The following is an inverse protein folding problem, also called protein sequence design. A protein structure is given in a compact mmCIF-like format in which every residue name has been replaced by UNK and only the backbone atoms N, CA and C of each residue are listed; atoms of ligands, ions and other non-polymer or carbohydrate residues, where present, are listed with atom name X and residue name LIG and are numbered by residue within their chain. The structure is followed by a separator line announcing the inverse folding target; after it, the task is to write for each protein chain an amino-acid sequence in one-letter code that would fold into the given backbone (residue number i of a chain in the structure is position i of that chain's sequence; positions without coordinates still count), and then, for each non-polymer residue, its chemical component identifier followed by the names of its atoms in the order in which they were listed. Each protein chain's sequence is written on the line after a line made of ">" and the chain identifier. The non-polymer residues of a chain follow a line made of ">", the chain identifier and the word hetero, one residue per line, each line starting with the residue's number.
data_IF_923806070207
#
_entry.id   IF_923806070207
#
_cell.length_a   1.000
_cell.length_b   1.000
_cell.length_c   1.000
_cell.angle_alpha   90.00
_cell.angle_beta   90.00
_cell.angle_gamma   90.00
#
_symmetry.space_group_name_H-M   'P 1'
#
loop_
_entity.id
_entity.type
_entity.pdbx_description
1 polymer ?
#
# COMPACT_ATOMS: atom_id res chain seq x y z
N UNK A 1 27.71 -7.79 32.97
CA UNK A 1 26.89 -7.17 32.21
C UNK A 1 27.29 -5.72 31.76
N UNK A 2 27.77 -5.60 30.37
CA UNK A 2 28.15 -4.25 30.18
C UNK A 2 26.86 -3.69 30.32
N UNK A 3 27.38 -2.20 31.13
CA UNK A 3 26.21 -1.59 31.26
C UNK A 3 26.50 -0.98 29.10
N UNK A 4 25.54 -0.44 28.51
CA UNK A 4 25.25 -0.28 26.83
C UNK A 4 25.77 0.65 26.97
N UNK A 5 27.31 0.63 26.00
CA UNK A 5 27.84 1.95 25.41
C UNK A 5 27.03 2.87 24.78
N UNK A 6 27.08 4.03 24.56
CA UNK A 6 26.57 5.02 23.78
C UNK A 6 25.35 4.49 22.90
N UNK A 7 24.10 4.65 22.29
CA UNK A 7 23.50 4.32 21.50
C UNK A 7 24.73 5.11 20.25
N UNK A 8 24.96 4.05 19.06
CA UNK A 8 25.55 4.39 18.10
C UNK A 8 25.45 5.54 17.03
N UNK A 9 23.80 5.97 16.88
CA UNK A 9 23.66 7.20 16.05
C UNK A 9 23.80 8.62 17.83
N UNK A 10 24.02 8.37 18.94
CA UNK A 10 23.78 8.73 19.79
C UNK A 10 22.33 9.45 20.07
N UNK A 11 21.57 8.41 19.07
CA UNK A 11 19.80 8.41 19.41
C UNK A 11 19.41 7.31 19.47
N UNK A 12 18.44 6.80 20.17
CA UNK A 12 17.48 5.18 19.50
C UNK A 12 17.38 5.17 17.91
N UNK A 13 17.98 3.95 17.29
CA UNK A 13 17.32 3.59 16.21
C UNK A 13 16.43 2.75 16.14
N UNK A 14 15.61 3.14 14.27
CA UNK A 14 14.96 1.86 14.17
C UNK A 14 14.98 1.38 12.92
N UNK A 15 14.41 0.34 12.64
CA UNK A 15 14.32 -0.20 11.34
C UNK A 15 12.92 0.72 10.61
N UNK A 16 12.93 0.56 9.09
CA UNK A 16 12.11 2.09 8.91
C UNK A 16 10.81 1.10 8.46
N UNK A 17 9.46 1.47 8.52
CA UNK A 17 8.63 0.91 7.98
C UNK A 17 8.14 1.36 6.44
N UNK A 18 8.82 2.25 5.90
CA UNK A 18 8.57 2.89 4.65
C UNK A 18 9.44 4.22 4.92
N UNK A 19 10.10 4.18 3.60
CA UNK A 19 11.00 5.42 2.99
C UNK A 19 9.89 6.58 2.30
N UNK A 20 9.17 6.62 2.47
CA UNK A 20 8.14 7.52 1.65
C UNK A 20 8.28 9.01 2.31
N UNK A 21 8.25 8.95 3.32
CA UNK A 21 8.78 10.50 3.53
C UNK A 21 10.04 11.15 3.57
N UNK A 22 10.78 10.53 3.17
CA UNK A 22 12.35 10.84 2.59
C UNK A 22 12.24 11.09 1.20
N UNK A 23 11.37 10.24 0.77
CA UNK A 23 10.68 10.37 -0.98
C UNK A 23 10.39 11.60 -1.24
N UNK A 24 9.42 11.83 -0.39
CA UNK A 24 8.95 13.12 -0.46
C UNK A 24 10.43 14.22 -0.45
N UNK A 25 11.48 14.43 0.16
CA UNK A 25 12.54 15.04 0.01
C UNK A 25 12.79 15.38 -1.08
N UNK A 26 13.09 14.14 -1.70
CA UNK A 26 13.67 13.42 -3.22
C UNK A 26 12.83 14.34 -4.12
N UNK A 27 11.65 13.85 -4.30
CA UNK A 27 10.87 13.95 -5.13
C UNK A 27 10.55 15.86 -5.47
N UNK A 28 10.58 16.46 -4.43
CA UNK A 28 11.26 17.92 -4.35
C UNK A 28 12.49 18.62 -5.18
N UNK A 29 13.26 17.48 -5.75
CA UNK A 29 14.40 17.46 -6.23
C UNK A 29 14.33 16.99 -8.10
N UNK A 30 13.79 15.88 -7.93
CA UNK A 30 13.54 15.33 -8.75
C UNK A 30 12.25 14.90 -8.71
N UNK A 31 11.44 15.07 -10.35
CA UNK A 31 10.09 15.16 -10.07
C UNK A 31 9.06 13.75 -9.87
N UNK A 32 9.93 13.01 -10.17
CA UNK A 32 9.88 11.13 -10.25
C UNK A 32 10.51 10.61 -9.28
N UNK A 33 10.49 9.88 -8.36
CA UNK A 33 11.56 9.07 -7.89
C UNK A 33 11.03 7.87 -7.26
N UNK A 34 11.64 6.35 -7.06
CA UNK A 34 11.34 5.61 -6.03
C UNK A 34 12.25 4.80 -5.55
N UNK A 35 12.29 4.38 -4.32
CA UNK A 35 12.87 3.49 -3.65
C UNK A 35 12.33 1.96 -3.98
N UNK A 36 13.32 0.79 -3.89
CA UNK A 36 13.28 -0.66 -3.77
C UNK A 36 14.11 -1.08 -2.74
N UNK A 37 13.12 -1.32 -1.58
CA UNK A 37 14.37 -2.15 -0.55
C UNK A 37 13.66 -2.57 0.68
N UNK A 38 13.89 -2.91 2.04
CA UNK A 38 13.74 -3.68 2.81
C UNK A 38 12.77 -2.91 3.60
N UNK A 39 11.46 -3.16 4.51
CA UNK A 39 10.89 -2.12 5.34
C UNK A 39 10.59 -3.21 6.28
N UNK A 40 10.27 -3.19 7.52
CA UNK A 40 10.37 -4.12 8.61
C UNK A 40 8.88 -3.53 9.07
N UNK A 41 8.80 -4.86 9.70
CA UNK A 41 7.66 -4.42 10.63
C UNK A 41 7.53 -5.45 12.01
N UNK A 42 6.93 -4.73 12.80
CA UNK A 42 7.28 -5.79 14.44
C UNK A 42 5.95 -6.40 15.40
N UNK A 43 5.10 -6.49 14.26
CA UNK A 43 3.52 -6.76 14.93
C UNK A 43 3.29 -8.00 15.12
N UNK A 44 3.06 -8.46 16.13
CA UNK A 44 2.76 -10.04 17.05
C UNK A 44 1.64 -10.54 15.59
N UNK A 45 1.86 -10.70 14.64
CA UNK A 45 1.18 -11.43 13.58
C UNK A 45 1.55 -12.48 12.99
N UNK A 46 0.92 -13.85 13.29
CA UNK A 46 1.36 -15.09 12.73
C UNK A 46 0.29 -15.47 11.81
N UNK A 47 0.51 -14.51 10.13
CA UNK A 47 -0.57 -14.95 9.33
C UNK A 47 0.18 -15.64 7.93
N UNK A 48 -0.47 -15.88 6.84
CA UNK A 48 -0.29 -16.30 5.75
C UNK A 48 -0.01 -15.11 4.74
N UNK A 49 -0.05 -13.96 5.36
CA UNK A 49 0.16 -12.80 4.38
C UNK A 49 1.02 -11.48 5.25
N UNK A 50 1.85 -11.72 6.56
CA UNK A 50 2.39 -11.23 7.14
C UNK A 50 3.83 -11.64 6.96
N UNK A 51 4.70 -10.52 6.93
CA UNK A 51 6.62 -10.82 7.32
C UNK A 51 6.52 -10.17 7.93
N UNK A 52 8.03 -9.82 9.22
CA UNK A 52 8.84 -9.25 9.24
C UNK A 52 9.48 -8.36 9.21
N UNK A 53 10.07 -8.76 8.11
CA UNK A 53 10.87 -8.34 6.65
C UNK A 53 10.61 -8.51 5.60
N UNK A 54 10.24 -7.37 4.70
CA UNK A 54 9.57 -7.60 3.26
C UNK A 54 9.89 -6.16 2.14
N UNK A 55 10.40 -6.45 1.35
CA UNK A 55 10.31 -5.35 0.54
C UNK A 55 9.02 -4.53 -0.27
N UNK A 56 9.72 -3.43 -0.10
CA UNK A 56 8.16 -2.56 -0.47
C UNK A 56 9.36 -1.39 -1.90
N UNK A 57 8.15 -1.54 -2.58
CA UNK A 57 8.47 -0.59 -3.99
C UNK A 57 7.38 0.48 -3.88
N UNK A 58 8.43 1.71 -3.28
CA UNK A 58 7.19 2.79 -3.04
C UNK A 58 7.79 4.25 -4.31
N UNK A 59 7.22 4.53 -4.49
CA UNK A 59 6.95 5.89 -5.82
C UNK A 59 6.50 7.30 -5.30
N UNK A 60 7.68 8.53 -5.70
CA UNK A 60 6.87 9.41 -5.04
C UNK A 60 7.47 10.36 -6.69
N UNK A 61 5.79 11.35 -7.13
CA UNK A 61 5.40 12.16 -7.93
C UNK A 61 4.80 13.66 -7.43
N UNK A 62 5.85 14.65 -8.39
CA UNK A 62 5.54 15.51 -7.84
C UNK A 62 4.71 16.19 -8.73
N UNK A 63 4.11 17.20 -9.20
CA UNK A 63 2.58 17.67 -9.71
C UNK A 63 1.74 16.93 -9.98
N UNK A 64 1.06 15.87 -9.07
CA UNK A 64 0.24 15.20 -8.98
C UNK A 64 -1.47 16.00 -8.15
N UNK A 65 -2.06 16.05 -9.38
CA UNK A 65 -3.18 16.73 -8.75
C UNK A 65 -4.33 15.93 -8.43
N UNK A 66 -4.68 15.29 -8.72
CA UNK A 66 -5.27 14.24 -8.01
C UNK A 66 -5.22 12.72 -8.42
N UNK A 67 -5.89 11.57 -7.70
CA UNK A 67 -5.99 10.30 -7.66
C UNK A 67 -5.91 9.69 -8.78
N UNK A 68 -6.38 10.23 -9.50
CA UNK A 68 -6.54 9.64 -10.99
C UNK A 68 -5.16 9.37 -11.93
N UNK A 69 -4.19 10.10 -11.81
CA UNK A 69 -2.95 10.12 -11.58
C UNK A 69 -2.36 9.51 -11.02
N UNK A 70 -2.19 9.16 -10.11
CA UNK A 70 -1.68 7.99 -9.34
C UNK A 70 -2.41 6.54 -9.43
N UNK A 71 -3.41 6.59 -9.69
CA UNK A 71 -4.24 5.15 -10.44
C UNK A 71 -3.96 4.44 -11.27
N UNK A 72 -3.53 5.62 -12.43
CA UNK A 72 -2.64 5.29 -13.79
C UNK A 72 -1.19 4.42 -13.83
N UNK A 73 -0.58 5.15 -12.79
CA UNK A 73 0.39 4.73 -12.80
C UNK A 73 0.91 3.20 -11.89
N UNK A 74 -0.06 3.02 -10.78
CA UNK A 74 -0.46 2.08 -10.25
C UNK A 74 -0.47 0.75 -11.47
N UNK A 75 -1.93 1.19 -11.88
CA UNK A 75 -2.56 0.26 -12.68
C UNK A 75 -1.56 -0.17 -14.31
N UNK A 76 -0.64 1.10 -14.75
CA UNK A 76 0.74 0.87 -15.72
C UNK A 76 1.72 -0.66 -15.32
N UNK A 77 1.95 0.27 -14.04
CA UNK A 77 3.04 -0.95 -13.51
C UNK A 77 3.01 -2.27 -13.21
N UNK A 78 1.41 -1.95 -12.43
CA UNK A 78 1.30 -3.53 -12.28
C UNK A 78 1.22 -4.35 -13.73
N UNK A 79 0.45 -3.72 -14.77
CA UNK A 79 0.52 -4.46 -15.98
C UNK A 79 1.97 -4.79 -16.63
N UNK A 80 2.71 -3.16 -16.82
CA UNK A 80 3.63 -3.78 -17.62
C UNK A 80 4.81 -4.59 -17.04
N UNK A 81 5.27 -4.39 -15.62
CA UNK A 81 5.91 -5.58 -14.54
C UNK A 81 5.54 -6.64 -14.88
N UNK A 82 3.97 -7.15 -14.81
CA UNK A 82 3.58 -8.11 -15.17
C UNK A 82 3.52 -9.11 -16.39
N UNK A 83 3.26 -8.46 -18.02
CA UNK A 83 3.72 -9.12 -18.96
C UNK A 83 5.38 -9.21 -19.35
N UNK A 84 6.51 -7.90 -18.17
CA UNK A 84 7.29 -8.68 -18.54
C UNK A 84 8.20 -9.38 -17.71
N UNK A 85 7.40 -10.01 -16.91
CA UNK A 85 7.66 -11.65 -16.27
C UNK A 85 7.24 -12.54 -17.17
N UNK A 86 5.77 -12.45 -17.31
CA UNK A 86 5.22 -13.85 -18.73
C UNK A 86 5.70 -13.81 -19.74
N UNK A 87 6.86 -12.41 -20.52
CA UNK A 87 7.48 -12.48 -21.27
C UNK A 87 8.59 -13.26 -21.41
N UNK A 88 9.76 -12.65 -20.56
CA UNK A 88 10.95 -13.27 -20.16
C UNK A 88 10.47 -14.97 -19.65
N UNK A 89 9.99 -14.96 -18.77
CA UNK A 89 10.01 -16.28 -17.75
C UNK A 89 8.93 -17.32 -17.75
N UNK A 90 8.47 -17.47 -18.97
CA UNK A 90 7.63 -17.96 -19.26
C UNK A 90 7.40 -19.69 -18.82
N UNK A 91 8.15 -20.35 -19.04
CA UNK A 91 8.49 -21.81 -18.27
C UNK A 91 8.21 -21.80 -16.85
N UNK A 92 9.33 -20.97 -16.18
CA UNK A 92 8.82 -20.66 -14.67
C UNK A 92 7.92 -20.21 -14.22
N UNK A 93 7.15 -19.11 -14.81
CA UNK A 93 5.73 -18.62 -14.58
C UNK A 93 4.50 -20.05 -14.41
N UNK A 94 4.37 -21.01 -16.11
CA UNK A 94 3.85 -21.75 -16.24
C UNK A 94 4.31 -23.00 -15.37
N UNK A 95 5.37 -23.24 -14.83
CA UNK A 95 5.42 -24.64 -13.51
C UNK A 95 5.00 -23.62 -12.28
N UNK A 96 4.82 -22.69 -12.23
CA UNK A 96 3.86 -22.24 -10.88
C UNK A 96 2.07 -22.58 -11.08
N UNK A 97 1.65 -22.35 -12.18
CA UNK A 97 0.36 -22.35 -12.90
C UNK A 97 -0.12 -23.73 -12.67
N UNK A 98 0.78 -24.25 -13.04
CA UNK A 98 0.42 -25.94 -13.42
C UNK A 98 0.19 -26.81 -12.11
N UNK A 99 1.52 -26.30 -11.10
CA UNK A 99 1.36 -27.25 -9.85
C UNK A 99 1.25 -26.60 -8.91
N UNK A 100 1.19 -24.99 -8.63
CA UNK A 100 1.18 -24.52 -7.44
C UNK A 100 -0.44 -24.11 -7.57
N UNK A 101 -0.74 -22.96 -8.55
CA UNK A 101 -2.28 -22.34 -8.48
C UNK A 101 -2.63 -22.65 -9.96
N UNK A 102 -3.14 -23.74 -10.42
CA UNK A 102 -4.20 -24.08 -11.56
C UNK A 102 -5.27 -22.98 -11.49
N UNK A 103 -5.19 -22.68 -13.19
CA UNK A 103 -6.03 -21.67 -13.17
C UNK A 103 -6.17 -20.21 -13.11
N UNK A 104 -4.53 -19.84 -12.22
CA UNK A 104 -3.96 -18.78 -12.28
C UNK A 104 -3.61 -18.05 -13.46
N UNK A 105 -3.40 -18.28 -14.74
CA UNK A 105 -2.76 -18.06 -16.03
C UNK A 105 -4.34 -16.95 -16.24
N UNK A 106 -5.35 -17.81 -16.33
CA UNK A 106 -6.63 -17.39 -16.92
C UNK A 106 -7.35 -16.08 -16.10
N UNK A 107 -6.59 -16.37 -15.01
CA UNK A 107 -7.14 -15.17 -14.05
C UNK A 107 -6.13 -13.92 -14.09
N UNK A 108 -4.96 -14.37 -14.70
CA UNK A 108 -4.03 -13.01 -14.51
C UNK A 108 -4.07 -12.40 -16.28
N UNK A 109 -4.79 -12.96 -16.84
CA UNK A 109 -5.17 -12.72 -18.18
C UNK A 109 -6.34 -12.20 -18.09
N UNK A 110 -7.34 -12.36 -17.57
CA UNK A 110 -8.55 -11.86 -17.33
C UNK A 110 -8.15 -10.27 -16.43
N UNK A 111 -7.40 -10.39 -15.51
CA UNK A 111 -6.82 -9.24 -15.31
C UNK A 111 -5.97 -8.32 -15.99
N UNK A 112 -5.15 -8.37 -16.48
CA UNK A 112 -4.79 -7.95 -17.77
C UNK A 112 -5.63 -7.02 -18.70
N UNK A 113 -6.54 -8.02 -19.18
CA UNK A 113 -7.35 -7.64 -20.12
C UNK A 113 -7.89 -6.65 -19.99
N UNK A 114 -8.43 -6.26 -18.79
CA UNK A 114 -9.63 -5.60 -18.16
C UNK A 114 -8.83 -3.83 -17.51
N UNK A 115 -9.42 -3.11 -17.67
CA UNK A 115 -9.54 -1.84 -16.59
C UNK A 115 -9.14 -1.79 -15.29
N UNK A 116 -8.87 -1.91 -14.27
CA UNK A 116 -8.74 -1.51 -12.83
C UNK A 116 -10.58 -0.84 -12.89
N UNK A 117 -10.85 -1.17 -11.89
CA UNK A 117 -13.00 -0.96 -11.55
C UNK A 117 -12.10 0.32 -10.35
N UNK A 118 -12.85 1.32 -9.95
CA UNK A 118 -12.51 2.42 -9.53
C UNK A 118 -14.32 2.56 -8.42
N UNK A 119 -14.03 2.75 -7.08
CA UNK A 119 -14.81 2.96 -5.98
C UNK A 119 -14.59 3.62 -4.80
N UNK A 120 -15.41 4.36 -4.44
CA UNK A 120 -15.33 5.39 -2.80
C UNK A 120 -15.39 4.49 -1.73
N UNK A 121 -14.68 4.80 -0.76
CA UNK A 121 -14.98 3.53 0.98
C UNK A 121 -16.37 3.76 0.68
N UNK A 122 -17.01 4.76 0.80
CA UNK A 122 -18.40 4.63 1.24
C UNK A 122 -19.00 4.07 -0.09
N UNK A 123 -18.84 4.08 -1.08
CA UNK A 123 -19.64 2.87 -2.13
C UNK A 123 -19.14 1.49 -1.45
N UNK A 124 -18.03 1.10 -1.33
CA UNK A 124 -17.73 0.00 -1.07
C UNK A 124 -18.28 -0.54 0.56
N UNK A 125 -18.07 0.26 1.48
CA UNK A 125 -18.71 -0.14 2.84
C UNK A 125 -20.76 -0.25 2.43
N UNK A 126 -20.78 0.44 1.52
CA UNK A 126 -22.59 0.33 1.11
C UNK A 126 -22.44 -1.42 0.38
N UNK A 127 -21.51 -1.37 -0.44
CA UNK A 127 -21.65 -2.79 -1.18
C UNK A 127 -21.66 -3.78 -0.39
N UNK A 128 -21.04 -3.52 0.70
CA UNK A 128 -20.55 -4.84 2.23
C UNK A 128 -21.71 -5.25 2.68
N UNK A 129 -22.55 -3.59 3.01
CA UNK A 129 -23.66 -3.88 3.88
C UNK A 129 -24.90 -4.62 3.07
N UNK A 130 -25.25 -4.71 1.60
CA UNK A 130 -26.14 -5.42 0.68
C UNK A 130 -25.40 -6.37 0.78
N UNK A 131 -24.30 -6.88 0.94
CA UNK A 131 -24.45 -8.29 0.64
C UNK A 131 -25.03 -9.66 1.58
N UNK A 132 -25.38 -10.41 0.92
CA UNK A 132 -26.49 -11.95 1.28
C UNK A 132 -25.06 -12.61 2.32
N UNK A 133 -23.58 -12.55 2.52
CA UNK A 133 -22.80 -12.79 3.13
C UNK A 133 -22.57 -12.54 4.57
N UNK A 134 -22.43 -13.09 5.60
CA UNK A 134 -21.92 -13.40 6.98
C UNK A 134 -20.46 -13.16 7.13
N UNK A 135 -20.18 -11.21 7.77
CA UNK A 135 -18.74 -11.47 7.78
C UNK A 135 -18.69 -11.73 9.23
N UNK A 136 -17.17 -11.67 9.84
CA UNK A 136 -16.51 -12.23 10.74
C UNK A 136 -16.67 -10.71 11.24
N UNK A 137 -16.26 -9.62 10.83
CA UNK A 137 -16.06 -8.09 10.97
C UNK A 137 -17.01 -7.56 10.10
N UNK A 138 -18.54 -7.06 11.52
CA UNK A 138 -19.26 -6.15 10.29
C UNK A 138 -18.77 -5.24 9.49
N UNK A 139 -19.27 -4.56 8.38
CA UNK A 139 -18.05 -3.25 7.41
C UNK A 139 -19.61 -1.69 8.37
N UNK A 140 -18.74 -1.17 8.79
CA UNK A 140 -18.53 0.01 9.12
C UNK A 140 -18.89 0.76 8.26
N UNK A 141 -19.18 2.05 8.25
CA UNK A 141 -18.21 3.32 7.93
C UNK A 141 -17.65 4.19 8.91
N UNK A 142 -16.31 4.34 9.03
CA UNK A 142 -15.27 4.80 10.13
C UNK A 142 -14.42 3.71 10.30
N UNK A 143 -14.89 2.31 10.11
CA UNK A 143 -13.77 1.09 10.29
C UNK A 143 -12.73 0.50 9.33
N UNK A 144 -11.65 0.38 9.35
CA UNK A 144 -11.05 -0.04 8.21
C UNK A 144 -11.33 -1.30 7.55
N UNK A 145 -10.81 -1.36 6.26
CA UNK A 145 -11.09 -2.51 5.59
C UNK A 145 -10.71 -3.60 6.27
N UNK A 146 -11.50 -4.73 6.23
CA UNK A 146 -11.16 -6.43 6.08
C UNK A 146 -10.57 -7.41 5.03
N UNK A 147 -9.46 -8.31 5.20
CA UNK A 147 -9.56 -8.73 4.15
C UNK A 147 -10.20 -9.42 3.63
N UNK A 148 -11.28 -10.27 4.31
CA UNK A 148 -12.80 -10.84 3.72
C UNK A 148 -13.85 -9.68 2.92
N UNK A 149 -13.65 -8.39 3.31
CA UNK A 149 -14.03 -7.52 2.91
C UNK A 149 -14.06 -6.91 1.59
N UNK A 150 -12.02 -7.15 1.45
CA UNK A 150 -11.67 -6.77 0.07
C UNK A 150 -11.76 -7.89 -0.68
N UNK A 151 -11.58 -8.93 -0.58
CA UNK A 151 -11.72 -10.37 -1.35
C UNK A 151 -13.46 -10.34 -1.78
N UNK A 152 -14.46 -9.88 -0.86
CA UNK A 152 -15.85 -9.78 -1.70
C UNK A 152 -16.09 -8.71 -2.39
N UNK A 153 -15.39 -7.97 -2.18
CA UNK A 153 -15.01 -6.23 -3.02
C UNK A 153 -14.93 -6.64 -4.92
N UNK A 154 -13.74 -7.27 -4.65
CA UNK A 154 -12.77 -7.69 -5.75
C UNK A 154 -14.12 -8.80 -6.79
N UNK A 155 -14.58 -9.72 -5.44
CA UNK A 155 -15.54 -10.89 -6.57
C UNK A 155 -16.72 -10.09 -7.17
N UNK A 156 -17.09 -9.42 -5.75
CA UNK A 156 -18.17 -8.63 -6.52
C UNK A 156 -18.17 -7.71 -7.59
N UNK A 157 -16.94 -7.31 -8.37
CA UNK A 157 -16.54 -6.47 -9.53
C UNK A 157 -15.87 -7.80 -10.56
N UNK A 158 -16.56 -8.93 -10.59
CA UNK A 158 -16.46 -10.06 -11.11
C UNK A 158 -14.92 -10.02 -11.28
N UNK A 159 -13.75 -10.39 -9.91
CA UNK A 159 -12.59 -10.44 -10.22
C UNK A 159 -11.52 -9.93 -11.17
N UNK A 160 -11.90 -8.67 -10.83
CA UNK A 160 -11.62 -7.61 -12.08
C UNK A 160 -10.10 -6.69 -10.41
N UNK A 161 -9.19 -6.18 -10.71
CA UNK A 161 -8.79 -5.59 -9.71
C UNK A 161 -9.55 -3.89 -9.23
N UNK A 162 -9.41 -3.69 -8.03
CA UNK A 162 -10.38 -2.62 -7.54
C UNK A 162 -9.71 -1.49 -6.31
N UNK A 163 -9.07 -0.37 -7.32
CA UNK A 163 -9.07 1.10 -6.53
C UNK A 163 -10.20 1.30 -5.51
N UNK A 164 -10.29 0.83 -4.46
CA UNK A 164 -10.87 1.92 -3.21
C UNK A 164 -10.39 3.55 -3.12
N UNK A 165 -10.86 4.29 -3.03
CA UNK A 165 -10.49 5.58 -3.07
C UNK A 165 -11.07 6.19 -1.69
N UNK A 166 -10.65 7.60 -1.11
CA UNK A 166 -11.57 8.31 -0.19
C UNK A 166 -11.67 7.74 1.03
N UNK A 167 -10.78 7.03 1.37
CA UNK A 167 -10.98 6.58 2.87
C UNK A 167 -11.11 7.49 4.11
N UNK A 168 -11.78 7.17 5.30
CA UNK A 168 -11.99 8.25 6.56
C UNK A 168 -11.10 8.79 6.89
N UNK A 169 -10.84 10.17 7.14
CA UNK A 169 -9.66 10.70 7.58
C UNK A 169 -8.93 10.44 8.90
N UNK A 170 -9.98 9.57 9.86
CA UNK A 170 -9.45 9.30 10.85
C UNK A 170 -8.61 7.98 11.19
N UNK A 171 -9.10 7.10 10.12
CA UNK A 171 -8.10 6.13 9.79
C UNK A 171 -7.32 5.35 9.27
N UNK A 172 -6.60 6.75 8.48
CA UNK A 172 -5.11 6.98 7.44
C UNK A 172 -4.32 7.85 7.92
N UNK A 173 -3.52 7.73 8.21
CA UNK A 173 -2.24 8.87 8.13
C UNK A 173 -2.36 9.97 8.35
N UNK A 174 -1.51 11.04 8.93
CA UNK A 174 -1.10 12.75 8.98
C UNK A 174 -0.84 12.83 7.97
N UNK A 175 0.02 12.36 7.05
CA UNK A 175 0.39 12.86 5.52
C UNK A 175 -0.79 12.85 4.36
N UNK A 176 -1.51 12.20 4.55
CA UNK A 176 -2.69 11.98 3.36
C UNK A 176 -3.12 13.29 3.15
N UNK A 177 -3.36 13.94 1.75
CA UNK A 177 -3.94 15.21 1.83
C UNK A 177 -5.77 15.24 2.43
N UNK A 178 -6.39 15.88 2.92
CA UNK A 178 -7.74 15.88 3.52
C UNK A 178 -8.76 16.35 1.99
N UNK A 179 -9.41 15.99 1.79
CA UNK A 179 -10.31 16.34 0.79
C UNK A 179 -11.15 17.71 1.06
N UNK A 180 -11.51 17.64 2.20
CA UNK A 180 -12.19 18.71 3.10
C UNK A 180 -13.83 18.72 2.50
N UNK A 181 -14.10 17.42 2.31
CA UNK A 181 -14.97 17.12 1.76
C UNK A 181 -16.48 16.51 3.54
N UNK A 182 -17.53 17.88 3.56
CA UNK A 182 -18.11 17.11 4.55
C UNK A 182 -19.17 16.16 3.93
N UNK A 183 -20.12 15.76 5.04
CA UNK A 183 -20.12 15.49 6.72
C UNK A 183 -18.66 14.22 7.05
N UNK A 184 -18.46 13.30 6.32
CA UNK A 184 -17.66 12.46 6.19
C UNK A 184 -16.35 12.32 6.39
N UNK A 185 -15.61 13.49 5.91
CA UNK A 185 -14.09 13.80 6.19
C UNK A 185 -13.54 13.00 5.86
N UNK A 186 -13.24 12.92 4.14
CA UNK A 186 -11.88 12.00 4.03
C UNK A 186 -10.79 11.94 2.94
N UNK A 187 -9.73 10.84 3.64
CA UNK A 187 -8.48 11.89 2.30
C UNK A 187 -8.04 11.31 1.33
N UNK A 188 -7.57 12.27 0.92
CA UNK A 188 -7.52 11.46 -1.11
C UNK A 188 -6.25 10.44 -0.83
N UNK A 189 -6.82 9.16 0.04
CA UNK A 189 -5.88 8.02 0.09
C UNK A 189 -6.57 6.74 -1.00
N UNK A 190 -5.96 5.73 -1.80
CA UNK A 190 -6.23 5.22 -2.61
C UNK A 190 -5.32 3.98 -2.58
N UNK A 191 -6.21 2.58 -2.32
CA UNK A 191 -5.77 0.96 -1.87
C UNK A 191 -6.01 0.30 -3.33
N UNK A 192 -5.30 -0.30 -3.57
CA UNK A 192 -5.47 -1.30 -4.91
C UNK A 192 -5.75 -2.94 -4.52
N UNK A 193 -6.84 -3.44 -4.71
CA UNK A 193 -7.47 -4.50 -4.31
C UNK A 193 -6.98 -5.39 -5.25
N UNK A 194 -6.40 -6.39 -5.36
CA UNK A 194 -6.67 -7.91 -6.49
C UNK A 194 -6.89 -9.32 -5.60
N UNK A 195 -7.34 -9.92 -6.83
CA UNK A 195 -7.94 -11.19 -6.62
C UNK A 195 -7.27 -11.87 -5.88
N UNK A 196 -7.65 -12.90 -4.56
CA UNK A 196 -6.91 -13.82 -3.73
C UNK A 196 -6.26 -13.19 -2.71
N UNK A 197 -5.15 -11.91 -3.19
CA UNK A 197 -4.54 -11.46 -2.40
C UNK A 197 -4.96 -10.10 -1.29
N UNK A 198 -5.78 -9.31 -2.09
CA UNK A 198 -6.57 -8.19 -1.07
C UNK A 198 -5.76 -6.99 -1.14
N UNK A 199 -5.21 -6.18 -0.65
CA UNK A 199 -4.31 -5.05 -0.70
C UNK A 199 -2.90 -5.32 -1.65
N UNK A 200 -3.04 -4.76 -2.61
CA UNK A 200 -1.48 -5.15 -3.35
C UNK A 200 -0.78 -3.39 -3.63
N UNK A 201 -1.13 -2.60 -3.43
CA UNK A 201 -0.73 -1.34 -3.46
C UNK A 201 -1.76 -0.13 -2.52
N UNK A 202 -1.11 0.13 -1.81
CA UNK A 202 -1.66 1.61 -0.75
C UNK A 202 -0.65 2.78 -1.09
N UNK A 203 -1.87 4.07 -1.26
CA UNK A 203 -1.19 5.30 -2.03
C UNK A 203 -1.99 6.80 -1.28
N UNK A 204 -1.56 7.23 -1.53
CA UNK A 204 -2.19 9.30 -1.52
C UNK A 204 -1.76 10.24 -2.05
N UNK A 205 -2.46 11.45 -2.27
CA UNK A 205 -2.19 12.12 -2.73
C UNK A 205 -1.28 12.64 -1.33
N UNK A 206 -0.36 13.41 -0.99
CA UNK A 206 0.28 13.96 0.56
C UNK A 206 -0.39 15.30 0.62
N UNK A 207 -0.62 15.82 1.64
CA UNK A 207 -1.07 17.38 2.28
C UNK A 207 0.46 17.81 1.81
N UNK A 208 0.50 18.81 0.81
CA UNK A 208 0.95 20.00 0.43
C UNK A 208 0.87 21.48 1.62
N UNK A 209 -0.57 21.77 1.90
CA UNK A 209 -1.08 22.53 2.67
C UNK A 209 -0.08 23.22 4.09
N UNK A 210 0.50 23.80 4.44
CA UNK A 210 1.65 24.06 5.65
C UNK A 210 0.54 24.00 6.59
N UNK A 211 -0.56 24.43 6.48
CA UNK A 211 -1.40 24.72 8.14
C UNK A 211 -2.14 23.29 8.47
N UNK A 212 -2.54 22.98 6.94
CA UNK A 212 -3.11 21.45 7.48
C UNK A 212 -2.37 20.23 8.31
N UNK A 213 -1.56 20.26 7.35
CA UNK A 213 -0.45 19.04 7.91
C UNK A 213 0.14 19.18 9.36
N UNK A 214 0.11 20.78 9.79
CA UNK A 214 0.78 21.38 11.10
C UNK A 214 -0.49 20.92 12.05
N UNK A 215 -1.88 21.42 11.82
CA UNK A 215 -2.89 21.01 12.33
C UNK A 215 -2.29 19.53 12.96
N UNK A 216 -2.56 18.72 12.02
CA UNK A 216 -2.64 17.34 12.06
C UNK A 216 -1.55 16.26 12.79
N UNK A 217 -0.34 17.16 12.40
CA UNK A 217 0.66 16.73 13.24
C UNK A 217 0.79 17.36 14.91
N UNK A 218 0.15 18.66 14.88
CA UNK A 218 -0.09 18.92 16.08
C UNK A 218 -1.05 18.22 17.08
N UNK A 219 -2.13 17.50 16.81
CA UNK A 219 -3.26 16.86 17.26
C UNK A 219 -2.23 15.61 17.42
N UNK A 220 -1.48 14.96 16.97
CA UNK A 220 -0.62 13.50 17.36
C UNK A 220 0.19 13.87 18.38
N UNK A 221 0.79 14.96 19.00
CA UNK A 221 2.22 15.58 19.16
C UNK A 221 2.84 15.15 18.45
N UNK A 222 3.19 15.29 17.45
CA UNK A 222 4.56 14.93 16.66
C UNK A 222 5.30 16.33 15.93
N UNK A 223 4.37 17.67 15.81
CA UNK A 223 5.12 18.44 15.16
C UNK A 223 6.65 18.99 15.83
N UNK A 224 7.44 18.55 16.60
CA UNK A 224 8.54 18.93 16.75
C UNK A 224 9.22 17.84 15.93
N UNK A 225 9.11 16.16 16.45
CA UNK A 225 10.12 15.59 15.95
C UNK A 225 9.77 15.29 13.74
N UNK A 226 9.16 16.23 13.19
CA UNK A 226 8.93 16.48 11.80
C UNK A 226 8.67 17.71 11.67
N UNK A 227 9.09 18.85 12.35
CA UNK A 227 9.33 20.12 12.13
C UNK A 227 10.02 19.72 10.39
N UNK A 228 11.53 18.81 10.09
CA UNK A 228 12.08 19.07 8.82
C UNK A 228 10.97 18.70 8.12
N UNK A 229 10.18 17.73 8.49
CA UNK A 229 9.30 17.30 7.34
C UNK A 229 7.66 18.36 6.52
N UNK A 230 7.60 19.40 7.51
CA UNK A 230 6.75 20.60 7.53
C UNK A 230 7.50 21.88 6.57
N UNK A 231 9.37 21.66 6.73
CA UNK A 231 10.13 22.64 6.36
C UNK A 231 9.42 22.65 4.85
N UNK A 232 9.38 21.22 3.95
CA UNK A 232 9.35 20.74 2.85
C UNK A 232 8.23 21.81 2.43
N UNK A 233 6.78 22.03 3.36
CA UNK A 233 6.18 22.32 2.65
C UNK A 233 5.80 24.27 2.61
N UNK A 234 7.21 24.73 3.12
CA UNK A 234 7.26 25.68 3.18
C UNK A 234 8.33 27.09 2.25
N UNK A 235 9.04 25.75 1.74
CA UNK A 235 10.00 26.32 0.16
C UNK A 235 9.23 25.50 -1.19
N UNK A 236 8.51 26.36 -1.81
CA UNK A 236 7.70 25.62 -2.98
C UNK A 236 7.41 24.03 -2.93
N UNK A 237 6.40 24.02 -1.90
CA UNK A 237 5.70 22.83 -1.92
C UNK A 237 4.75 23.08 -3.27
N UNK A 238 4.36 21.76 -3.86
CA UNK A 238 3.47 21.32 -4.80
C UNK A 238 2.50 20.11 -4.58
N UNK A 239 1.54 20.03 -5.21
CA UNK A 239 0.90 18.92 -5.30
C UNK A 239 1.44 17.77 -5.49
N UNK A 240 1.43 16.50 -4.91
CA UNK A 240 2.38 15.45 -5.11
C UNK A 240 1.92 13.99 -4.45
N UNK A 241 1.80 13.41 -4.68
CA UNK A 241 1.28 11.84 -4.32
C UNK A 241 2.21 10.87 -4.64
N UNK A 242 1.99 9.78 -4.12
CA UNK A 242 3.04 8.50 -3.89
C UNK A 242 2.47 7.16 -3.86
N UNK A 243 2.69 5.97 -3.68
CA UNK A 243 2.15 4.84 -3.35
C UNK A 243 3.14 3.39 -3.31
N UNK A 244 3.02 3.03 -1.94
CA UNK A 244 3.40 1.75 -2.09
C UNK A 244 3.18 0.68 -2.66
N UNK A 245 4.02 -0.28 -3.38
CA UNK A 245 3.51 -1.87 -3.62
C UNK A 245 4.69 -2.69 -2.86
N UNK A 246 3.28 -3.63 -1.80
CA UNK A 246 4.69 -4.67 -1.21
C UNK A 246 4.84 -5.97 -2.35
N UNK A 247 6.46 -5.85 -2.52
CA UNK A 247 7.18 -6.90 -3.63
C UNK A 247 6.42 -8.20 -3.49
N UNK A 248 6.61 -9.05 -2.32
CA UNK A 248 6.39 -10.42 -2.26
C UNK A 248 4.58 -10.38 -2.18
N UNK A 249 3.86 -9.28 -2.08
CA UNK A 249 2.43 -10.03 -2.16
C UNK A 249 2.33 -9.50 -3.80
N UNK A 250 3.32 -8.67 -4.80
CA UNK A 250 3.17 -8.81 -5.73
C UNK A 250 3.39 -10.56 -6.86
N UNK A 251 4.14 -11.08 -5.97
CA UNK A 251 4.67 -12.15 -6.41
C UNK A 251 3.82 -13.08 -6.40
N UNK A 252 3.12 -12.83 -4.98
CA UNK A 252 1.91 -14.18 -4.50
C UNK A 252 1.16 -13.68 -5.73
N UNK A 253 0.60 -12.75 -5.85
CA UNK A 253 -0.53 -12.17 -7.05
C UNK A 253 0.22 -12.86 -8.35
N UNK A 254 0.84 -12.53 -8.72
CA UNK A 254 1.15 -13.66 -10.10
C UNK A 254 1.15 -14.99 -10.11
N UNK A 255 2.06 -15.21 -9.26
CA UNK A 255 2.01 -16.58 -9.41
C UNK A 255 1.48 -17.76 -8.80
N UNK A 256 0.74 -17.09 -8.62
CA UNK A 256 -1.07 -17.26 -7.70
C UNK A 256 -0.62 -18.14 -5.93
N UNK A 257 0.49 -18.23 -5.75
CA UNK A 257 1.10 -18.40 -4.56
C UNK A 257 0.67 -18.42 -3.06
N UNK A 258 -0.12 -18.80 -1.89
CA UNK A 258 -1.09 -18.65 -1.17
C UNK A 258 -0.06 -18.26 0.06
N UNK A 259 0.80 -18.15 0.23
CA UNK A 259 1.83 -18.11 1.85
C UNK A 259 2.61 -17.13 0.92
N UNK A 260 3.05 -16.38 1.90
CA UNK A 260 3.96 -14.89 1.43
C UNK A 260 4.99 -15.70 2.09
N UNK A 261 5.66 -16.45 2.70
CA UNK A 261 6.58 -16.82 3.14
C UNK A 261 7.05 -18.06 1.85
N UNK A 262 6.95 -18.50 1.38
CA UNK A 262 6.94 -19.09 -0.50
C UNK A 262 7.03 -18.25 -1.38
N UNK A 263 6.98 -16.93 -1.30
CA UNK A 263 7.80 -15.65 -1.89
C UNK A 263 8.87 -15.41 -1.94
N UNK A 264 9.78 -15.53 -0.47
CA UNK A 264 10.93 -14.77 -0.44
C UNK A 264 11.91 -16.24 -0.15
N UNK A 265 13.35 -15.86 -0.12
CA UNK A 265 14.33 -16.75 0.34
C UNK A 265 13.98 -17.50 1.93
N UNK A 266 14.52 -16.21 2.63
CA UNK A 266 14.35 -16.67 4.14
C UNK A 266 13.18 -15.71 4.85
N UNK A 267 12.42 -16.39 4.82
CA UNK A 267 10.73 -15.04 5.57
C UNK A 267 11.41 -15.03 6.90
N UNK A 268 10.96 -13.89 7.50
CA UNK A 268 11.02 -13.47 8.65
C UNK A 268 9.75 -13.37 9.57
N UNK A 269 9.42 -14.12 10.30
CA UNK A 269 7.55 -13.75 10.52
C UNK A 269 8.05 -13.66 12.66
N UNK A 270 7.05 -13.99 13.16
CA UNK A 270 6.75 -14.00 14.45
C UNK A 270 7.57 -15.23 14.86
N UNK A 271 8.12 -15.48 16.05
CA UNK A 271 9.08 -16.37 16.61
C UNK A 271 9.92 -16.93 15.63
N UNK A 272 10.81 -16.02 14.45
CA UNK A 272 10.96 -17.04 13.64
C UNK A 272 11.93 -15.94 12.90
N UNK A 273 13.34 -16.20 13.04
CA UNK A 273 14.28 -15.47 12.60
C UNK A 273 16.06 -16.46 12.50
N UNK A 274 16.18 -17.15 11.51
CA UNK A 274 17.01 -18.29 11.38
C UNK A 274 18.18 -17.10 10.74
N UNK A 275 19.04 -17.40 11.66
CA UNK A 275 20.54 -16.84 11.09
C UNK A 275 21.47 -17.75 10.25
#
# INVERSE_FOLDING_TARGET
>A
MKVPEENFFNVPAFLTVSGQLHLEVMSGAFTQVFTFGPTFRAENSQSRRHLAEFYMVEAEISFVESLQDLMQVMEELFKAATEMVLSNCPEDVELCHKFIAPGQKDRLEHMLKNNFLIMSYTEAVEILKQASQNFTFTPKWGVDLQTEHEKYLVKHCGNIPVFVINYPLALKPFYMRDNEDGPQHTVAAVDLLVPGVGELFGGSLREERYHILEQRLARSGLTKAYQWYLDLRQFGSVPHGGFGMGFERYLQCILGVDNIKDVIPFPRFTHSCLL
#
